data_IF_710022320164
#
_entry.id   IF_710022320164
#
_cell.length_a   1.000
_cell.length_b   1.000
_cell.length_c   1.000
_cell.angle_alpha   90.00
_cell.angle_beta   90.00
_cell.angle_gamma   90.00
#
_symmetry.space_group_name_H-M   'P 1'
#
loop_
_entity.id
_entity.type
_entity.pdbx_description
1 polymer ?
#
# COMPACT_ATOMS: atom_id res chain seq x y z
N UNK A 1 20.53 -30.48 -29.17
CA UNK A 1 19.44 -29.74 -28.67
C UNK A 1 19.37 -28.80 -27.15
N UNK A 2 19.73 -27.93 -27.95
CA UNK A 2 19.61 -26.29 -26.67
C UNK A 2 18.19 -26.44 -26.39
N UNK A 3 17.47 -26.43 -25.33
CA UNK A 3 16.14 -25.70 -24.72
C UNK A 3 16.57 -24.46 -24.12
N UNK A 4 16.38 -23.12 -24.78
CA UNK A 4 16.13 -21.75 -24.28
C UNK A 4 14.94 -22.05 -23.45
N UNK A 5 15.00 -21.65 -22.53
CA UNK A 5 14.71 -21.59 -21.22
C UNK A 5 14.30 -19.86 -20.94
N UNK A 6 13.34 -19.12 -21.55
CA UNK A 6 13.22 -18.20 -21.27
C UNK A 6 12.48 -17.89 -20.60
N UNK A 7 12.97 -18.32 -19.27
CA UNK A 7 12.15 -17.56 -18.21
C UNK A 7 12.01 -16.25 -17.68
N UNK A 8 10.64 -15.97 -18.16
CA UNK A 8 10.20 -14.20 -18.20
C UNK A 8 10.67 -13.80 -16.60
N UNK A 9 11.76 -13.27 -16.45
CA UNK A 9 11.22 -12.84 -14.90
C UNK A 9 10.41 -11.85 -14.58
N UNK A 10 9.61 -11.93 -13.82
CA UNK A 10 8.45 -11.49 -13.12
C UNK A 10 9.17 -10.21 -12.66
N UNK A 11 9.08 -9.04 -13.22
CA UNK A 11 9.35 -7.78 -12.49
C UNK A 11 8.59 -7.38 -11.89
N UNK A 12 8.84 -7.43 -10.03
CA UNK A 12 7.58 -6.47 -9.57
C UNK A 12 8.00 -4.87 -9.60
N UNK A 13 6.74 -4.50 -9.68
CA UNK A 13 6.49 -3.36 -9.93
C UNK A 13 7.02 -1.78 -8.75
N UNK A 14 7.72 -2.50 -7.94
CA UNK A 14 8.23 -2.07 -6.51
C UNK A 14 9.67 -2.20 -6.54
N UNK A 15 10.75 -1.48 -6.51
CA UNK A 15 11.58 -1.45 -5.94
C UNK A 15 11.21 -1.13 -4.59
N UNK A 16 12.14 -1.87 -3.70
CA UNK A 16 11.90 -1.01 -2.03
C UNK A 16 13.30 -0.78 -2.36
N UNK A 17 13.75 0.47 -2.64
CA UNK A 17 15.06 0.71 -2.44
C UNK A 17 14.93 1.09 -0.71
N UNK A 18 15.66 0.48 0.11
CA UNK A 18 16.09 0.69 1.33
C UNK A 18 17.56 1.64 1.58
N UNK A 19 17.14 2.33 2.82
CA UNK A 19 18.54 3.17 3.57
C UNK A 19 19.18 2.55 4.88
N UNK A 20 20.15 1.86 4.25
CA UNK A 20 20.72 1.19 5.63
C UNK A 20 21.90 2.33 5.88
N UNK A 21 21.37 2.68 7.17
CA UNK A 21 22.62 3.80 8.06
C UNK A 21 23.31 2.62 8.75
N UNK A 22 24.89 3.01 8.33
CA UNK A 22 25.92 1.91 9.35
C UNK A 22 26.52 2.34 10.18
N UNK A 23 26.59 2.70 11.42
CA UNK A 23 27.19 3.49 12.36
C UNK A 23 28.63 2.97 12.84
N UNK A 24 29.05 2.05 12.10
CA UNK A 24 30.53 1.51 13.21
C UNK A 24 31.49 1.90 13.06
N UNK A 25 31.58 3.53 12.06
CA UNK A 25 33.29 4.03 11.95
C UNK A 25 32.45 5.49 12.18
N UNK A 26 31.60 6.11 12.86
CA UNK A 26 31.23 6.87 13.48
C UNK A 26 32.23 7.35 14.44
N UNK A 27 32.84 8.78 14.70
CA UNK A 27 33.22 9.06 15.99
C UNK A 27 32.09 9.46 16.54
N UNK A 28 32.17 9.32 18.19
CA UNK A 28 30.45 9.42 19.27
C UNK A 28 31.30 11.18 19.66
N UNK A 29 32.05 12.18 19.45
CA UNK A 29 32.32 13.04 19.78
C UNK A 29 32.33 14.60 18.88
N UNK A 30 31.93 13.63 17.73
CA UNK A 30 31.57 14.78 16.86
C UNK A 30 30.19 14.78 15.76
N UNK A 31 29.41 15.57 15.98
CA UNK A 31 28.08 15.47 15.65
C UNK A 31 28.18 15.46 13.95
N UNK A 32 27.80 14.64 13.75
CA UNK A 32 27.46 14.17 11.92
C UNK A 32 25.94 14.54 11.32
N UNK A 33 26.15 14.90 10.69
CA UNK A 33 24.99 15.45 9.54
C UNK A 33 24.68 14.58 8.77
N UNK A 34 23.64 13.70 8.28
CA UNK A 34 23.01 12.80 7.46
C UNK A 34 21.95 14.05 6.53
N UNK A 35 21.93 14.41 5.04
CA UNK A 35 20.70 14.78 4.68
C UNK A 35 20.60 14.02 3.56
N UNK A 36 19.04 13.24 4.00
CA UNK A 36 18.23 12.55 3.35
C UNK A 36 17.61 13.50 2.15
N UNK A 37 17.47 13.51 0.99
CA UNK A 37 16.62 14.27 -0.09
C UNK A 37 15.68 13.03 -1.06
N UNK A 38 14.92 13.33 -0.72
CA UNK A 38 13.74 12.41 -0.96
C UNK A 38 12.66 13.34 -2.17
N UNK A 39 12.91 12.74 -3.61
CA UNK A 39 12.19 13.30 -4.32
C UNK A 39 10.59 12.88 -4.14
N UNK A 40 10.29 14.42 -4.36
CA UNK A 40 8.58 13.95 -4.20
C UNK A 40 8.01 13.28 -5.57
N UNK A 41 7.70 12.22 -5.08
CA UNK A 41 6.62 11.34 -5.83
C UNK A 41 5.04 12.32 -5.55
N UNK A 42 4.05 12.94 -6.67
CA UNK A 42 2.81 13.44 -6.48
C UNK A 42 2.09 12.07 -6.64
N UNK A 43 1.82 12.13 -5.00
CA UNK A 43 0.40 10.89 -4.25
C UNK A 43 -0.65 11.82 -3.64
N UNK A 44 -1.99 11.20 -4.13
CA UNK A 44 -3.21 11.57 -3.77
C UNK A 44 -3.28 10.41 -2.13
N UNK A 45 -3.49 11.03 -1.63
CA UNK A 45 -4.32 11.03 0.02
C UNK A 45 -5.74 10.78 0.02
N UNK A 46 -6.16 9.32 0.19
CA UNK A 46 -7.71 9.19 0.12
C UNK A 46 -8.00 8.67 1.45
N UNK A 47 -8.94 9.26 2.14
CA UNK A 47 -9.31 9.13 3.54
C UNK A 47 -10.88 8.95 3.56
N UNK A 48 -11.70 7.61 4.50
CA UNK A 48 -12.46 7.74 4.14
C UNK A 48 -13.10 7.00 6.02
N UNK A 49 -14.26 6.50 6.05
CA UNK A 49 -14.96 6.13 7.06
C UNK A 49 -15.56 5.14 6.54
N UNK A 50 -15.64 3.39 7.03
CA UNK A 50 -16.74 2.58 7.10
C UNK A 50 -17.43 2.41 8.28
N UNK A 51 -18.57 2.47 7.66
CA UNK A 51 -19.75 2.41 8.61
C UNK A 51 -20.61 1.41 7.80
N UNK A 52 -21.71 0.71 9.30
CA UNK A 52 -22.57 -0.99 9.04
C UNK A 52 -23.88 0.18 8.34
N UNK A 53 -24.91 -0.89 8.09
CA UNK A 53 -25.97 -0.43 7.87
C UNK A 53 -26.86 0.38 8.70
N UNK A 54 -26.44 0.55 10.06
CA UNK A 54 -27.34 0.97 11.21
C UNK A 54 -25.74 2.12 11.60
N UNK A 55 -25.24 3.05 10.63
CA UNK A 55 -24.61 4.06 11.03
C UNK A 55 -23.44 4.34 11.88
N UNK A 56 -22.84 3.05 12.31
CA UNK A 56 -22.01 2.31 12.97
C UNK A 56 -20.65 2.41 12.57
N UNK A 57 -19.57 2.95 12.86
CA UNK A 57 -18.08 2.71 12.45
C UNK A 57 -17.63 1.06 12.41
N UNK A 58 -17.14 0.75 11.62
CA UNK A 58 -16.54 -0.72 11.37
C UNK A 58 -15.11 -0.48 11.33
N UNK A 59 -14.90 -1.54 12.30
CA UNK A 59 -13.24 -2.16 12.77
C UNK A 59 -12.99 -2.75 12.27
N UNK A 60 -11.74 -3.17 11.58
CA UNK A 60 -10.99 -4.21 10.87
C UNK A 60 -11.45 -4.81 9.60
N UNK A 61 -12.50 -3.63 8.92
CA UNK A 61 -13.10 -3.79 7.23
C UNK A 61 -11.49 -3.57 6.91
N UNK A 62 -11.57 -4.86 5.57
CA UNK A 62 -10.56 -4.63 4.91
C UNK A 62 -11.10 -3.16 3.67
N UNK A 63 -10.30 -2.51 2.83
CA UNK A 63 -10.29 -1.15 1.91
C UNK A 63 -9.21 -1.43 1.09
N UNK A 64 -9.76 -2.50 -0.26
CA UNK A 64 -8.71 -2.34 -1.30
C UNK A 64 -9.24 -1.31 -2.41
N UNK A 65 -7.96 -1.00 -3.15
CA UNK A 65 -7.86 -0.03 -4.01
C UNK A 65 -7.05 -1.00 -5.25
N UNK A 66 -8.11 -0.20 -6.49
CA UNK A 66 -7.90 -1.50 -7.67
C UNK A 66 -7.97 0.21 -8.66
N UNK A 67 -6.54 -0.16 -9.38
CA UNK A 67 -6.39 0.89 -10.44
C UNK A 67 -6.66 -0.08 -12.04
N UNK A 68 -7.51 0.85 -12.74
CA UNK A 68 -8.26 0.35 -13.84
C UNK A 68 -7.86 1.19 -15.39
N UNK A 69 -7.61 0.96 -15.79
CA UNK A 69 -6.65 1.36 -17.63
C UNK A 69 -8.28 1.55 -17.96
N UNK A 70 -8.50 3.11 -18.31
CA UNK A 70 -9.36 3.35 -19.21
C UNK A 70 -9.98 2.97 -20.12
N UNK A 71 -8.81 2.68 -21.12
CA UNK A 71 -8.56 2.13 -22.59
C UNK A 71 -8.90 0.58 -22.74
N UNK A 72 -7.69 -0.11 -21.87
CA UNK A 72 -7.82 -1.44 -22.29
C UNK A 72 -8.62 -2.31 -20.92
N UNK A 73 -9.45 -1.33 -19.74
CA UNK A 73 -9.96 -2.20 -18.98
C UNK A 73 -9.24 -3.19 -17.64
N UNK A 74 -7.79 -3.15 -17.97
CA UNK A 74 -7.04 -3.77 -17.14
C UNK A 74 -7.30 -3.37 -16.42
N UNK A 75 -7.20 -4.09 -15.19
CA UNK A 75 -7.33 -4.12 -13.68
C UNK A 75 -5.96 -4.85 -12.78
N UNK A 76 -5.62 -3.54 -11.94
CA UNK A 76 -4.15 -4.13 -10.92
C UNK A 76 -4.61 -3.55 -9.59
N UNK A 77 -4.49 -4.32 -8.56
CA UNK A 77 -4.51 -4.41 -7.44
C UNK A 77 -3.24 -3.69 -6.66
N UNK A 78 -3.82 -2.36 -6.03
CA UNK A 78 -2.33 -1.75 -5.64
C UNK A 78 -2.15 -1.92 -4.65
N UNK A 79 -3.15 -1.93 -3.69
CA UNK A 79 -2.66 -3.04 -2.10
C UNK A 79 -4.56 -2.94 -1.62
N UNK A 80 -4.18 -2.76 0.03
CA UNK A 80 -4.88 -2.86 0.98
C UNK A 80 -4.65 -2.11 2.14
N UNK A 81 -6.03 -1.43 2.80
CA UNK A 81 -5.68 -1.23 4.50
C UNK A 81 -6.49 -1.63 5.36
N UNK A 82 -7.16 -1.24 6.35
CA UNK A 82 -7.74 -1.84 7.18
C UNK A 82 -8.38 -0.76 7.95
N UNK A 83 -9.47 -0.58 8.40
CA UNK A 83 -10.15 0.28 9.30
C UNK A 83 -9.70 0.11 10.55
N UNK A 84 -9.60 1.34 11.64
CA UNK A 84 -9.30 1.59 12.71
C UNK A 84 -10.11 1.17 13.70
N UNK A 85 -9.93 1.40 14.19
CA UNK A 85 -11.39 1.34 16.13
C UNK A 85 -12.68 2.26 15.85
N UNK A 86 -11.91 3.48 14.70
CA UNK A 86 -13.47 4.48 15.01
C UNK A 86 -13.74 4.30 13.19
N UNK A 87 -13.84 3.30 12.30
CA UNK A 87 -13.64 2.89 11.36
C UNK A 87 -13.16 3.59 10.46
N UNK A 88 -11.76 4.47 10.51
CA UNK A 88 -11.27 5.52 9.59
C UNK A 88 -10.03 4.33 8.77
N UNK A 89 -10.11 4.88 7.41
CA UNK A 89 -8.95 3.83 6.70
C UNK A 89 -8.31 5.49 6.17
N UNK A 90 -7.21 4.83 5.42
CA UNK A 90 -5.94 5.85 5.24
C UNK A 90 -5.44 5.26 3.51
N UNK A 91 -5.45 5.82 2.48
CA UNK A 91 -4.29 5.02 1.57
C UNK A 91 -3.62 6.27 1.17
N UNK A 92 -2.50 5.89 0.17
CA UNK A 92 -1.45 6.71 -0.61
C UNK A 92 -1.46 6.03 -1.68
N UNK A 93 -2.09 6.63 -2.91
CA UNK A 93 -2.01 6.37 -4.50
C UNK A 93 -1.15 7.23 -4.98
N UNK A 94 -0.14 6.76 -6.22
CA UNK A 94 0.17 7.73 -7.24
C UNK A 94 -0.50 7.75 -8.02
N UNK A 95 -2.00 8.52 -8.43
CA UNK A 95 -2.80 9.01 -9.43
C UNK A 95 -2.28 9.56 -10.89
N UNK A 96 -2.17 8.15 -11.79
CA UNK A 96 -1.84 8.14 -13.35
C UNK A 96 -2.42 8.61 -14.04
N UNK A 97 -2.04 9.39 -14.82
CA UNK A 97 -3.17 10.07 -16.13
C UNK A 97 -3.62 8.59 -17.15
N UNK A 98 -5.23 8.36 -17.37
CA UNK A 98 -6.04 7.87 -18.19
C UNK A 98 -6.11 6.50 -17.28
N UNK A 99 -5.99 6.54 -16.12
CA UNK A 99 -6.39 5.48 -14.73
C UNK A 99 -7.78 6.19 -14.44
N UNK A 100 -8.84 4.94 -13.96
CA UNK A 100 -9.41 5.15 -12.57
C UNK A 100 -9.50 4.39 -11.78
N UNK A 101 -10.12 4.87 -10.66
CA UNK A 101 -9.48 3.51 -9.11
C UNK A 101 -10.59 3.39 -8.66
N UNK A 102 -10.48 1.87 -8.19
CA UNK A 102 -11.95 1.56 -7.54
C UNK A 102 -11.59 1.60 -6.20
N UNK A 103 -12.64 1.67 -4.66
CA UNK A 103 -12.29 1.13 -3.46
C UNK A 103 -13.49 0.12 -3.63
N UNK A 104 -12.98 -0.73 -3.24
CA UNK A 104 -13.83 -1.59 -2.75
C UNK A 104 -13.81 -2.08 -1.43
N UNK A 105 -14.80 -2.45 -0.58
CA UNK A 105 -14.81 -2.52 0.99
C UNK A 105 -15.36 -3.80 1.18
N UNK A 106 -14.43 -4.66 1.84
CA UNK A 106 -14.63 -5.88 2.64
C UNK A 106 -15.16 -5.76 4.18
N UNK A 107 -16.36 -6.89 4.33
CA UNK A 107 -16.69 -6.64 5.84
C UNK A 107 -15.79 -7.48 6.41
N UNK A 108 -14.97 -7.09 7.59
CA UNK A 108 -14.25 -7.32 8.79
C UNK A 108 -14.37 -9.46 8.76
N UNK A 109 -13.30 -9.84 9.01
CA UNK A 109 -13.58 -11.26 9.16
C UNK A 109 -13.80 -11.45 10.80
N UNK A 110 -15.24 -12.15 10.37
CA UNK A 110 -15.72 -12.97 12.34
C UNK A 110 -14.86 -13.64 12.76
N UNK A 111 -13.86 -13.75 12.82
CA UNK A 111 -13.57 -14.84 13.41
C UNK A 111 -13.67 -14.79 15.39
N UNK A 112 -14.45 -15.85 15.23
CA UNK A 112 -14.97 -15.99 16.67
C UNK A 112 -13.75 -16.85 16.83
N UNK A 113 -13.18 -16.55 17.93
CA UNK A 113 -12.14 -17.61 18.29
C UNK A 113 -13.16 -17.91 19.95
N UNK A 114 -13.01 -19.39 19.16
CA UNK A 114 -14.15 -20.73 20.40
C UNK A 114 -12.60 -20.16 21.78
N UNK A 115 -12.83 -19.73 22.68
CA UNK A 115 -12.09 -19.43 23.68
C UNK A 115 -11.89 -21.39 24.10
N UNK A 116 -10.94 -22.23 24.01
CA UNK A 116 -10.78 -23.49 24.28
C UNK A 116 -10.73 -23.37 25.97
#
# INVERSE_FOLDING_TARGET
MKKNNNGKKKVSPYSQDSILINTNNLDSRVNHKLNIIMTPRKSVIIKGVAYNVRMQPISGAAVEVIEVDYKENIRKVLGYSYTDNEGEYVLSIEALPEMFYEIVVYSPLNIKIKEI
#
